data_IF_368508976022
#
_entry.id   IF_368508976022
#
_cell.length_a   1.000
_cell.length_b   1.000
_cell.length_c   1.000
_cell.angle_alpha   90.00
_cell.angle_beta   90.00
_cell.angle_gamma   90.00
#
_symmetry.space_group_name_H-M   'P 1'
#
loop_
_entity.id
_entity.type
_entity.pdbx_description
1 polymer ?
#
# COMPACT_ATOMS: atom_id res chain seq x y z
N UNK A 1 -11.38 17.58 -23.62
CA UNK A 1 -10.28 16.58 -22.73
C UNK A 1 -11.12 15.33 -22.75
N UNK A 2 -10.76 14.37 -22.85
CA UNK A 2 -11.26 12.99 -22.31
C UNK A 2 -9.77 12.60 -21.45
N UNK A 3 -10.49 12.21 -19.89
CA UNK A 3 -9.48 12.10 -18.70
C UNK A 3 -9.61 10.63 -19.49
N UNK A 4 -8.50 9.71 -18.93
CA UNK A 4 -8.53 8.38 -19.04
C UNK A 4 -8.34 7.81 -17.62
N UNK A 5 -8.96 7.50 -16.48
CA UNK A 5 -8.24 6.95 -15.38
C UNK A 5 -8.04 5.79 -14.86
N UNK A 6 -8.65 4.69 -15.42
CA UNK A 6 -8.11 3.29 -15.08
C UNK A 6 -7.78 2.87 -16.38
N UNK A 7 -6.48 3.02 -16.61
CA UNK A 7 -5.40 2.29 -17.87
C UNK A 7 -5.26 0.92 -17.21
N UNK A 8 -4.97 0.57 -16.08
CA UNK A 8 -4.08 -0.61 -15.45
C UNK A 8 -5.41 -1.46 -15.10
N UNK A 9 -5.39 -2.81 -15.37
CA UNK A 9 -5.56 -3.94 -14.55
C UNK A 9 -4.68 -4.50 -13.40
N UNK A 10 -4.43 -3.55 -12.50
CA UNK A 10 -3.19 -3.76 -11.28
C UNK A 10 -4.08 -4.39 -10.23
N UNK A 11 -3.60 -5.76 -9.95
CA UNK A 11 -4.03 -6.85 -8.89
C UNK A 11 -3.67 -6.57 -7.97
N UNK A 12 -4.11 -6.54 -6.60
CA UNK A 12 -3.72 -6.00 -5.27
C UNK A 12 -2.06 -6.72 -4.72
N UNK A 13 -1.72 -5.82 -3.69
CA UNK A 13 -0.31 -6.27 -3.79
C UNK A 13 0.11 -8.03 -2.98
N UNK A 14 -1.05 -8.30 -2.62
CA UNK A 14 -0.74 -9.65 -2.10
C UNK A 14 -1.14 -10.80 -2.91
N UNK A 15 -1.24 -10.06 -4.21
CA UNK A 15 -1.70 -10.95 -5.66
C UNK A 15 -0.79 -11.12 -6.59
N UNK A 16 0.20 -10.17 -6.44
CA UNK A 16 1.68 -10.11 -7.23
C UNK A 16 3.19 -10.77 -6.17
N UNK A 17 2.57 -11.42 -4.99
CA UNK A 17 3.52 -11.51 -4.04
C UNK A 17 3.11 -13.04 -3.58
N UNK A 18 4.55 -13.78 -3.67
CA UNK A 18 4.18 -14.62 -2.56
C UNK A 18 3.55 -14.51 -1.42
N UNK A 19 3.02 -14.88 -0.84
CA UNK A 19 2.66 -14.33 1.03
C UNK A 19 3.01 -15.44 1.76
N UNK A 20 4.78 -15.47 2.61
CA UNK A 20 5.40 -16.92 2.87
C UNK A 20 4.12 -17.40 4.00
N UNK A 21 4.30 -18.19 4.45
CA UNK A 21 3.45 -18.82 5.77
C UNK A 21 4.01 -17.93 7.02
N UNK A 22 2.88 -17.36 8.05
CA UNK A 22 3.21 -16.96 8.92
C UNK A 22 4.09 -16.28 9.75
N UNK A 23 5.29 -16.13 9.29
CA UNK A 23 6.95 -16.10 10.29
C UNK A 23 7.01 -16.69 11.19
N UNK A 24 8.17 -16.79 11.93
CA UNK A 24 8.10 -16.91 13.29
C UNK A 24 8.22 -15.79 14.10
N UNK A 25 7.35 -15.73 15.80
CA UNK A 25 7.35 -14.63 16.04
C UNK A 25 8.51 -13.57 16.28
N UNK A 26 7.99 -12.23 16.30
CA UNK A 26 9.17 -11.19 16.37
C UNK A 26 10.34 -11.40 17.11
N UNK A 27 11.34 -11.22 17.41
CA UNK A 27 12.14 -11.57 18.38
C UNK A 27 11.93 -10.43 19.77
N UNK A 28 11.53 -10.53 21.04
CA UNK A 28 11.11 -10.23 22.79
C UNK A 28 11.49 -8.67 21.97
N UNK A 29 10.47 -7.79 22.47
CA UNK A 29 10.83 -6.27 22.52
C UNK A 29 11.09 -6.11 24.43
N UNK A 30 12.24 -5.46 24.43
CA UNK A 30 12.00 -5.10 25.84
C UNK A 30 10.99 -4.21 26.42
N UNK A 31 10.94 -4.07 28.09
CA UNK A 31 9.44 -3.18 28.14
C UNK A 31 8.08 -3.73 28.05
N UNK A 32 7.69 -5.07 27.17
CA UNK A 32 6.37 -5.01 26.36
C UNK A 32 6.12 -6.65 27.09
N UNK A 33 5.55 -6.51 28.20
CA UNK A 33 4.77 -7.95 28.54
C UNK A 33 4.37 -8.56 28.11
N UNK A 34 4.82 -10.20 28.21
CA UNK A 34 4.37 -11.16 27.24
C UNK A 34 3.25 -11.32 26.63
N UNK A 35 2.01 -11.05 27.75
CA UNK A 35 0.47 -11.87 27.55
C UNK A 35 0.26 -10.70 26.24
N UNK A 36 0.87 -9.80 26.31
CA UNK A 36 0.68 -9.11 24.94
C UNK A 36 1.63 -8.78 23.85
N UNK A 37 2.78 -9.97 23.50
CA UNK A 37 3.38 -9.93 22.46
C UNK A 37 2.80 -10.65 21.49
N UNK A 38 2.60 -10.75 20.57
CA UNK A 38 2.59 -11.57 18.62
C UNK A 38 3.09 -13.00 19.18
N UNK A 39 2.28 -13.96 18.65
CA UNK A 39 2.31 -15.20 18.95
C UNK A 39 2.76 -15.62 17.48
N UNK A 40 2.60 -15.05 16.64
CA UNK A 40 3.10 -15.65 15.24
C UNK A 40 3.21 -13.95 14.50
N UNK A 41 4.48 -14.23 13.59
CA UNK A 41 5.04 -12.85 12.68
C UNK A 41 3.73 -12.42 11.74
N UNK A 42 3.75 -11.49 10.94
CA UNK A 42 3.04 -10.82 9.99
C UNK A 42 2.91 -11.48 8.60
N UNK A 43 2.37 -12.08 7.76
CA UNK A 43 2.02 -12.61 6.93
C UNK A 43 2.08 -11.31 5.55
N UNK A 44 3.42 -10.54 5.92
CA UNK A 44 3.52 -9.76 4.68
C UNK A 44 3.85 -9.80 3.44
N UNK A 45 3.22 -9.34 1.77
CA UNK A 45 3.78 -9.58 1.15
C UNK A 45 5.40 -9.57 0.78
N UNK A 46 5.92 -10.44 0.01
CA UNK A 46 7.37 -10.05 0.27
C UNK A 46 7.65 -9.96 -2.06
N UNK A 47 8.03 -8.56 -1.83
CA UNK A 47 8.23 -8.12 -3.47
C UNK A 47 9.98 -7.66 -3.42
N UNK A 48 10.27 -7.25 -4.83
CA UNK A 48 11.71 -6.80 -4.77
C UNK A 48 11.13 -5.12 -4.82
N UNK A 49 12.26 -4.09 -4.68
CA UNK A 49 12.27 -2.94 -4.68
C UNK A 49 11.51 -2.54 -6.02
N UNK A 50 11.81 -3.09 -7.35
CA UNK A 50 11.32 -2.62 -8.56
C UNK A 50 9.75 -3.02 -8.82
N UNK A 51 9.46 -4.03 -8.24
CA UNK A 51 7.90 -4.50 -8.00
C UNK A 51 6.93 -3.49 -7.33
N UNK A 52 7.57 -3.42 -6.26
CA UNK A 52 7.01 -2.61 -5.33
C UNK A 52 6.88 -1.06 -5.95
N UNK A 53 7.74 -0.52 -6.76
CA UNK A 53 7.82 0.67 -7.64
C UNK A 53 6.95 0.82 -8.59
N UNK A 54 6.92 -0.33 -9.42
CA UNK A 54 6.17 -0.65 -10.74
C UNK A 54 4.33 -0.61 -10.29
N UNK A 55 4.24 -1.64 -8.99
CA UNK A 55 2.76 -1.26 -8.52
C UNK A 55 2.11 -0.32 -8.05
N UNK A 56 2.82 0.79 -7.08
CA UNK A 56 2.46 2.07 -6.56
C UNK A 56 2.17 2.99 -7.67
N UNK A 57 3.32 2.98 -9.03
CA UNK A 57 3.46 4.04 -9.70
C UNK A 57 2.47 3.82 -10.94
N UNK A 58 1.67 2.37 -10.98
CA UNK A 58 0.53 2.09 -11.50
C UNK A 58 -1.01 2.47 -10.86
N UNK A 59 -0.88 2.28 -9.63
CA UNK A 59 -1.85 2.54 -8.91
C UNK A 59 -2.00 4.48 -8.68
N UNK A 60 -1.09 4.76 -8.38
CA UNK A 60 -0.64 6.66 -8.85
C UNK A 60 -1.86 7.24 -9.95
N UNK A 61 -1.47 6.54 -11.12
CA UNK A 61 -1.84 6.87 -12.47
C UNK A 61 -3.51 6.46 -12.35
N UNK A 62 -3.88 6.07 -11.57
CA UNK A 62 -5.10 5.48 -11.61
C UNK A 62 -6.12 6.01 -10.51
N UNK A 63 -5.41 6.94 -9.59
CA UNK A 63 -6.19 8.21 -8.96
C UNK A 63 -6.34 9.89 -9.34
N UNK A 64 -7.14 10.09 -8.94
CA UNK A 64 -7.91 11.25 -9.18
C UNK A 64 -7.27 12.39 -7.84
N UNK A 65 -6.46 13.62 -8.48
CA UNK A 65 -6.03 14.29 -7.37
C UNK A 65 -5.48 15.97 -8.34
N UNK A 66 -5.20 16.63 -6.93
CA UNK A 66 -5.53 17.87 -7.00
C UNK A 66 -3.87 18.39 -8.11
N UNK A 67 -2.80 17.06 -8.01
CA UNK A 67 -2.08 17.79 -9.28
C UNK A 67 -1.95 17.03 -10.42
N UNK A 68 -2.85 16.80 -10.40
CA UNK A 68 -3.61 16.16 -12.30
C UNK A 68 -5.08 16.54 -12.67
N UNK A 69 -5.76 17.18 -12.04
CA UNK A 69 -6.54 17.55 -12.12
C UNK A 69 -7.49 18.57 -11.18
N UNK A 70 -8.38 19.51 -11.42
CA UNK A 70 -9.24 20.82 -10.49
C UNK A 70 -10.15 19.74 -9.85
N UNK A 71 -10.28 20.38 -8.45
CA UNK A 71 -10.76 19.24 -7.15
C UNK A 71 -11.58 20.21 -6.69
N UNK A 72 -12.55 20.88 -7.12
CA UNK A 72 -13.64 21.75 -6.26
C UNK A 72 -14.27 21.21 -5.15
N UNK A 73 -13.73 20.65 -4.01
CA UNK A 73 -14.70 20.14 -2.92
C UNK A 73 -14.25 21.42 -1.68
N UNK A 74 -15.34 21.76 -1.42
CA UNK A 74 -15.87 22.90 -0.15
C UNK A 74 -15.44 22.34 1.39
N UNK A 75 -14.97 23.35 1.81
CA UNK A 75 -14.43 22.75 2.93
C UNK A 75 -13.38 22.20 2.93
N UNK A 76 -12.75 21.12 2.43
CA UNK A 76 -11.49 20.62 2.38
C UNK A 76 -10.14 21.59 1.71
N UNK A 77 -10.39 22.66 1.63
CA UNK A 77 -9.07 23.60 0.93
C UNK A 77 -8.16 22.63 0.14
N UNK A 78 -8.34 22.02 -0.55
CA UNK A 78 -7.45 21.70 -1.57
C UNK A 78 -6.67 22.71 -1.85
N UNK A 79 -5.75 23.03 -2.12
CA UNK A 79 -4.97 24.19 -2.34
C UNK A 79 -3.17 23.46 -3.05
N UNK A 80 -3.22 23.88 -4.03
CA UNK A 80 -1.73 23.63 -4.65
C UNK A 80 -0.53 24.04 -3.42
#
# INVERSE_FOLDING_TARGET
>A
MSFRQARWEEPPIWELAAVPEAPAPPPPIPGVPERLRRKRGVRWPELSELEIVRHYTRLSQMNFGIDTSFYPLGSCTMKY
#
